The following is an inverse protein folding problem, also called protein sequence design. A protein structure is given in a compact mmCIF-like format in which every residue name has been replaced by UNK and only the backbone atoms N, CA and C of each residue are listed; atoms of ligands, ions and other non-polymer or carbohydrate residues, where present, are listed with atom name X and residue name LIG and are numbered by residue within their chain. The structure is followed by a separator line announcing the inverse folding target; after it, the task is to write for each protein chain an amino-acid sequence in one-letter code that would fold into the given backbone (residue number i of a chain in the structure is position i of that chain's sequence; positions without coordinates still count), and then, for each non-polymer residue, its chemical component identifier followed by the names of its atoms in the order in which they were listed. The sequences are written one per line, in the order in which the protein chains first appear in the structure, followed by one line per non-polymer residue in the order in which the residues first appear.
data_IF_776319318811
#
_entry.id   IF_776319318811
#
_cell.length_a   1.000
_cell.length_b   1.000
_cell.length_c   1.000
_cell.angle_alpha   90.00
_cell.angle_beta   90.00
_cell.angle_gamma   90.00
#
_symmetry.space_group_name_H-M   'P 1'
#
loop_
_entity.id
_entity.type
_entity.pdbx_description
1 polymer ?
#
# COMPACT_ATOMS: atom_id res chain seq x y z
N UNK A 1 -16.61 0.31 0.87
CA UNK A 1 -15.27 1.02 0.70
C UNK A 1 -14.68 1.76 -0.61
N UNK A 2 -14.32 3.08 -0.75
CA UNK A 2 -13.66 3.26 -1.87
C UNK A 2 -12.37 2.64 -1.82
N UNK A 3 -12.04 2.99 -3.26
CA UNK A 3 -10.31 1.72 -3.54
C UNK A 3 -9.52 2.70 -2.87
N UNK A 4 -9.51 3.69 -2.59
CA UNK A 4 -8.99 4.61 -2.18
C UNK A 4 -8.78 4.35 -0.81
N UNK A 5 -9.93 4.42 0.45
CA UNK A 5 -10.15 3.73 1.36
C UNK A 5 -9.40 2.01 1.41
N UNK A 6 -9.86 1.59 0.90
CA UNK A 6 -9.03 0.35 0.85
C UNK A 6 -7.26 0.04 0.52
N UNK A 7 -6.52 1.14 -0.66
CA UNK A 7 -5.67 0.74 -0.69
C UNK A 7 -4.85 1.60 0.07
N UNK A 8 -5.51 2.72 1.10
CA UNK A 8 -5.22 3.35 2.06
C UNK A 8 -4.69 2.47 3.81
N UNK A 9 -5.67 1.40 3.43
CA UNK A 9 -5.93 0.78 4.81
C UNK A 9 -4.80 -0.39 4.62
N UNK A 10 -4.63 -1.00 3.15
CA UNK A 10 -3.83 -1.79 3.19
C UNK A 10 -2.60 -1.31 3.35
N UNK A 11 -1.64 -0.43 2.91
CA UNK A 11 -0.52 0.56 2.89
C UNK A 11 -0.02 0.37 4.39
N UNK A 12 -1.07 0.81 5.23
CA UNK A 12 -0.91 0.92 6.94
C UNK A 12 -0.46 -0.37 7.23
N UNK A 13 -1.26 -0.95 6.83
CA UNK A 13 -0.75 -2.71 7.13
C UNK A 13 0.52 -3.48 7.31
N UNK A 14 0.31 -2.89 5.39
CA UNK A 14 2.10 -3.65 4.64
C UNK A 14 2.85 -3.31 5.37
N UNK A 15 2.93 -1.37 6.17
CA UNK A 15 3.91 -0.59 6.56
C UNK A 15 4.24 -1.53 8.04
N UNK A 16 2.87 -1.93 9.16
CA UNK A 16 2.96 -2.41 10.24
C UNK A 16 3.63 -3.65 10.10
N UNK A 17 3.27 -4.16 9.48
CA UNK A 17 3.69 -5.75 9.07
C UNK A 17 5.29 -6.19 8.75
N UNK A 18 5.79 -4.97 7.97
CA UNK A 18 7.28 -5.03 7.58
C UNK A 18 7.75 -4.68 8.97
N UNK A 19 7.11 -3.81 9.87
CA UNK A 19 8.03 -2.84 11.08
C UNK A 19 7.93 -4.55 12.24
N UNK A 20 6.67 -5.35 11.88
CA UNK A 20 6.72 -6.20 12.79
C UNK A 20 8.28 -7.44 12.66
N UNK A 21 8.36 -7.55 11.36
CA UNK A 21 9.56 -8.36 10.28
C UNK A 21 10.47 -7.68 10.63
N UNK A 22 10.96 -6.48 10.81
CA UNK A 22 12.25 -5.61 10.85
C UNK A 22 12.58 -6.45 12.08
N UNK A 23 11.45 -5.90 13.38
CA UNK A 23 12.08 -6.26 14.67
C UNK A 23 12.42 -7.83 14.99
N UNK A 24 11.58 -8.64 14.54
CA UNK A 24 11.66 -10.18 14.66
C UNK A 24 12.66 -10.78 13.81
N UNK A 25 12.43 -10.80 12.89
CA UNK A 25 13.60 -11.32 11.54
C UNK A 25 14.73 -10.68 11.55
N UNK A 26 14.52 -9.45 11.25
CA UNK A 26 16.12 -8.99 10.50
C UNK A 26 15.75 -7.49 10.39
N UNK A 27 16.78 -6.54 10.69
CA UNK A 27 16.97 -5.35 10.03
C UNK A 27 16.48 -5.02 8.45
N UNK A 28 17.22 -5.90 8.01
CA UNK A 28 16.89 -5.60 6.61
C UNK A 28 15.66 -5.41 5.62
N UNK A 29 13.82 -5.66 6.55
CA UNK A 29 13.13 -5.72 5.98
C UNK A 29 12.81 -4.31 5.72
N UNK A 30 13.34 -2.79 6.32
CA UNK A 30 13.53 -1.48 6.44
C UNK A 30 13.51 -1.24 4.80
N UNK A 31 14.13 -2.47 3.85
CA UNK A 31 14.05 -1.98 2.33
C UNK A 31 12.70 -2.00 1.50
N UNK A 32 11.87 -3.31 2.35
CA UNK A 32 10.48 -3.70 1.69
C UNK A 32 9.32 -2.37 2.44
N UNK A 33 9.76 -1.80 3.62
CA UNK A 33 8.58 -0.74 3.89
C UNK A 33 9.36 0.46 3.18
N UNK A 34 10.49 0.78 2.42
CA UNK A 34 10.79 2.09 1.97
C UNK A 34 10.37 1.64 0.30
N UNK A 35 10.74 0.28 -0.31
CA UNK A 35 9.58 0.06 -1.39
C UNK A 35 8.28 0.17 -1.62
N UNK A 36 7.67 -0.10 -0.37
CA UNK A 36 6.00 -0.03 -0.35
C UNK A 36 5.97 1.51 -0.04
N UNK A 37 6.76 2.48 0.77
CA UNK A 37 6.69 3.57 0.85
C UNK A 37 6.97 4.76 -0.61
N UNK A 38 7.87 4.29 -1.34
CA UNK A 38 7.97 4.91 -2.14
C UNK A 38 7.24 4.69 -3.49
N UNK A 39 6.38 3.59 -3.62
CA UNK A 39 5.53 2.96 -4.94
C UNK A 39 4.22 3.75 -4.31
N UNK A 40 3.88 4.21 -2.70
CA UNK A 40 2.74 4.73 -2.49
C UNK A 40 2.78 6.34 -2.71
N UNK A 41 3.83 6.89 -2.16
CA UNK A 41 4.36 8.24 -3.01
C UNK A 41 4.29 8.25 -4.14
N UNK A 42 4.82 7.69 -5.42
CA UNK A 42 4.21 7.53 -6.77
C UNK A 42 3.00 7.44 -6.85
N UNK A 43 2.02 6.67 -6.16
CA UNK A 43 0.39 6.81 -6.44
C UNK A 43 -0.05 8.04 -6.21
N UNK A 44 0.69 8.63 -4.73
CA UNK A 44 -0.50 9.72 -4.56
C UNK A 44 -0.21 10.83 -5.33
N UNK A 45 1.09 10.62 -6.53
CA UNK A 45 1.18 12.05 -7.21
C UNK A 45 1.02 11.78 -8.65
N UNK A 46 0.65 10.11 -9.24
CA UNK A 46 0.45 9.89 -10.50
C UNK A 46 -0.57 9.43 -10.62
N UNK A 47 -1.23 9.49 -9.23
CA UNK A 47 -2.64 8.11 -8.93
C UNK A 47 -2.80 6.88 -9.68
N UNK A 48 -1.27 6.41 -9.96
CA UNK A 48 -1.19 4.79 -10.54
C UNK A 48 -0.71 4.10 -9.41
N UNK A 49 -1.43 3.61 -8.57
CA UNK A 49 -0.82 2.52 -7.18
C UNK A 49 -1.43 0.97 -8.41
N UNK A 50 -0.28 0.25 -8.15
CA UNK A 50 -0.54 -0.65 -8.25
C UNK A 50 -1.78 -1.42 -7.21
N UNK A 51 -1.46 -1.64 -6.00
CA UNK A 51 -2.34 -2.02 -5.43
C UNK A 51 -3.97 -1.54 -5.40
N UNK A 52 -4.16 -0.50 -6.25
CA UNK A 52 -5.44 -0.03 -7.05
C UNK A 52 -5.72 -0.51 -8.39
N UNK A 53 -5.05 -1.22 -8.95
CA UNK A 53 -5.11 -2.37 -10.19
C UNK A 53 -5.23 -3.09 -9.59
N UNK A 54 -4.97 -3.93 -8.71
CA UNK A 54 -5.32 -5.44 -7.75
C UNK A 54 -6.36 -5.41 -7.21
N UNK A 55 -6.90 -4.68 -6.44
CA UNK A 55 -8.27 -4.09 -6.09
C UNK A 55 -9.41 -4.15 -6.77
N UNK A 56 -9.15 -3.33 -7.82
CA UNK A 56 -9.47 -3.43 -9.04
C UNK A 56 -10.15 -4.40 -9.97
N UNK A 57 -9.02 -5.23 -9.70
CA UNK A 57 -8.72 -6.58 -10.86
C UNK A 57 -9.97 -7.52 -9.88
N UNK A 58 -9.92 -7.32 -8.65
CA UNK A 58 -10.99 -8.31 -7.48
C UNK A 58 -12.19 -7.15 -7.40
N UNK A 59 -12.74 -6.79 -8.16
CA UNK A 59 -13.88 -6.32 -8.68
C UNK A 59 -14.21 -5.18 -7.16
N UNK A 60 -13.10 -4.23 -6.82
CA UNK A 60 -13.64 -2.97 -6.04
C UNK A 60 -13.93 -1.94 -6.81
N UNK A 61 -15.43 -1.31 -7.12
CA UNK A 61 -15.26 -0.24 -7.61
C UNK A 61 -14.48 0.85 -7.17
N UNK A 62 -13.66 2.01 -8.45
CA UNK A 62 -13.46 2.98 -7.93
C UNK A 62 -14.15 3.87 -7.45
N UNK A 63 -14.37 3.58 -5.90
CA UNK A 63 -15.25 4.87 -5.48
C UNK A 63 -14.57 6.51 -5.65
N UNK A 64 -15.70 7.11 -5.98
CA UNK A 64 -15.39 8.58 -6.29
C UNK A 64 -14.51 9.39 -4.55
N UNK A 65 -13.21 8.97 -4.22
CA UNK A 65 -13.08 9.61 -3.31
C UNK A 65 -11.93 10.71 -3.86
N UNK A 66 -12.16 11.21 -5.16
CA UNK A 66 -12.58 12.94 -4.99
C UNK A 66 -13.75 13.26 -5.98
#
# INVERSE_FOLDING_TARGET
MTLDRVVMAFAGCMVLLSLALTLWVSPHFIWLTVFVGVNQIQSAFTGFCPAAIFFKALGVQPGKAF
#
